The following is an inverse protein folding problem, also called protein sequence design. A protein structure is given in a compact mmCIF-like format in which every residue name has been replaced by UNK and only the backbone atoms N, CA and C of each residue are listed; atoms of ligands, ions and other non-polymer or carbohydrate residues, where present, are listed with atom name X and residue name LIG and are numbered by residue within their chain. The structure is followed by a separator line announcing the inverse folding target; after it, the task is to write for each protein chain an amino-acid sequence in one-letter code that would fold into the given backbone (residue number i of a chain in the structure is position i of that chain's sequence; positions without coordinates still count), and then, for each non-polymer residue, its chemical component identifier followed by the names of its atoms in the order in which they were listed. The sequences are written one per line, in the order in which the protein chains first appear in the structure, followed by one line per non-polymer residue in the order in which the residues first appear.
data_IF_328331321843
#
_entry.id   IF_328331321843
#
_cell.length_a   1.000
_cell.length_b   1.000
_cell.length_c   1.000
_cell.angle_alpha   90.00
_cell.angle_beta   90.00
_cell.angle_gamma   90.00
#
_symmetry.space_group_name_H-M   'P 1'
#
loop_
_entity.id
_entity.type
_entity.pdbx_description
1 polymer ?
#
# COMPACT_ATOMS: atom_id res chain seq x y z
N UNK A 1 -14.96 -15.63 56.23
CA UNK A 1 -14.42 -14.04 57.13
C UNK A 1 -14.88 -12.54 56.31
N UNK A 2 -15.92 -12.26 56.14
CA UNK A 2 -16.48 -11.58 57.42
C UNK A 2 -16.17 -9.81 56.79
N UNK A 3 -17.16 -9.21 57.46
CA UNK A 3 -17.47 -8.41 56.58
C UNK A 3 -17.67 -6.76 57.38
N UNK A 4 -18.32 -5.55 56.21
CA UNK A 4 -18.76 -4.44 56.67
C UNK A 4 -17.80 -3.60 57.01
N UNK A 5 -17.90 -2.09 57.28
CA UNK A 5 -18.59 -1.09 57.24
C UNK A 5 -19.34 0.29 56.83
N UNK A 6 -20.54 0.88 56.51
CA UNK A 6 -21.02 1.87 57.83
C UNK A 6 -20.07 2.99 58.02
N UNK A 7 -20.69 4.30 57.31
CA UNK A 7 -22.07 5.07 58.58
C UNK A 7 -21.87 6.38 57.44
N UNK A 8 -22.64 7.21 57.16
CA UNK A 8 -23.44 8.02 58.46
C UNK A 8 -24.76 8.89 58.01
N UNK A 9 -25.50 9.10 58.92
CA UNK A 9 -26.86 9.87 59.38
C UNK A 9 -25.82 11.40 59.93
N UNK A 10 -26.55 12.81 59.90
CA UNK A 10 -28.00 13.04 60.52
C UNK A 10 -29.06 13.82 60.13
N UNK A 11 -30.25 13.49 60.88
CA UNK A 11 -31.15 13.77 61.82
C UNK A 11 -31.48 15.20 61.96
N UNK A 12 -32.62 15.67 61.81
CA UNK A 12 -33.50 16.75 62.12
C UNK A 12 -34.91 16.68 61.43
N UNK A 13 -36.11 16.58 62.20
CA UNK A 13 -37.06 17.01 63.29
C UNK A 13 -37.70 17.80 62.96
N UNK A 14 -38.73 18.36 62.93
CA UNK A 14 -39.92 18.97 64.03
C UNK A 14 -42.07 17.95 63.20
N UNK A 15 -42.47 17.56 63.78
CA UNK A 15 -43.16 18.06 64.80
C UNK A 15 -44.36 18.89 64.42
N UNK A 16 -46.02 17.84 65.28
CA UNK A 16 -46.84 18.52 65.79
C UNK A 16 -47.65 18.98 64.29
N UNK A 17 -49.24 18.88 64.38
CA UNK A 17 -50.43 18.83 64.97
C UNK A 17 -51.11 17.67 64.16
N UNK A 18 -52.13 16.72 64.81
CA UNK A 18 -52.53 16.73 66.28
C UNK A 18 -53.94 17.50 66.41
N UNK A 19 -55.13 17.30 66.69
CA UNK A 19 -56.60 17.48 66.98
C UNK A 19 -57.32 17.42 65.50
N UNK A 20 -58.10 15.85 66.40
CA UNK A 20 -59.45 15.47 67.27
C UNK A 20 -60.53 16.33 67.56
N UNK A 21 -61.79 15.54 67.65
CA UNK A 21 -62.70 16.15 68.12
C UNK A 21 -63.63 16.73 67.26
N UNK A 22 -65.32 16.60 66.87
CA UNK A 22 -66.14 16.16 68.19
C UNK A 22 -68.06 15.43 67.14
N UNK A 23 -68.17 14.35 67.38
CA UNK A 23 -68.90 14.18 68.47
C UNK A 23 -69.96 15.06 69.65
N UNK A 24 -70.88 15.58 68.69
CA UNK A 24 -71.99 15.46 69.43
C UNK A 24 -73.08 15.23 68.86
N UNK A 25 -73.95 14.58 69.91
CA UNK A 25 -75.46 14.28 68.86
C UNK A 25 -76.96 15.80 69.31
N UNK A 26 -77.98 15.11 68.45
CA UNK A 26 -79.47 15.95 68.80
C UNK A 26 -79.99 15.24 68.61
N UNK A 27 -80.95 14.39 68.83
CA UNK A 27 -82.39 14.85 69.33
C UNK A 27 -83.17 13.59 68.43
N UNK A 28 -83.45 12.39 68.69
CA UNK A 28 -84.99 11.55 68.03
C UNK A 28 -85.86 12.38 68.86
N UNK A 29 -86.94 13.06 68.24
CA UNK A 29 -88.07 13.83 68.55
C UNK A 29 -88.75 12.53 68.92
N UNK A 30 -89.48 12.60 70.10
CA UNK A 30 -90.49 11.85 70.70
C UNK A 30 -91.85 12.96 70.96
N UNK A 31 -92.83 13.45 70.01
CA UNK A 31 -94.15 13.60 70.57
C UNK A 31 -95.09 13.06 70.26
N UNK A 32 -95.61 11.92 71.76
CA UNK A 32 -96.50 12.50 72.44
C UNK A 32 -98.18 11.41 71.83
N UNK A 33 -99.23 11.23 72.71
CA UNK A 33 -100.00 12.18 73.41
C UNK A 33 -100.81 11.79 74.56
N UNK A 34 -101.05 12.84 75.53
CA UNK A 34 -102.46 13.19 75.99
C UNK A 34 -102.13 12.33 77.70
N UNK A 35 -102.73 12.78 79.36
CA UNK A 35 -103.85 13.64 79.11
C UNK A 35 -103.89 14.22 80.44
N UNK A 36 -104.19 15.21 80.95
CA UNK A 36 -105.16 15.81 82.29
C UNK A 36 -104.30 16.48 82.84
N UNK A 37 -104.69 17.71 83.49
CA UNK A 37 -105.70 18.72 83.10
C UNK A 37 -105.46 20.03 83.70
N UNK A 38 -105.95 20.70 83.45
CA UNK A 38 -107.24 21.98 83.52
C UNK A 38 -106.43 22.82 84.91
N UNK A 39 -106.40 24.38 84.83
CA UNK A 39 -106.70 25.47 84.85
C UNK A 39 -105.71 26.61 85.41
N UNK A 40 -106.22 27.85 85.31
CA UNK A 40 -106.92 28.75 84.86
C UNK A 40 -106.77 29.89 84.33
N UNK A 41 -107.83 30.44 83.41
CA UNK A 41 -107.27 31.24 82.17
C UNK A 41 -107.23 32.63 83.04
N UNK A 42 -106.42 33.68 82.20
CA UNK A 42 -106.37 35.27 82.77
C UNK A 42 -107.20 36.37 81.86
N UNK A 43 -107.52 37.46 82.60
CA UNK A 43 -107.88 38.43 81.60
C UNK A 43 -107.15 39.64 81.84
N UNK A 44 -106.22 40.23 80.70
CA UNK A 44 -107.02 40.39 79.43
C UNK A 44 -107.13 42.13 79.17
N UNK A 45 -107.03 42.36 77.66
CA UNK A 45 -107.07 43.70 77.09
C UNK A 45 -105.64 44.27 76.17
N UNK A 46 -106.06 44.06 74.99
CA UNK A 46 -106.18 45.13 74.02
C UNK A 46 -104.33 45.51 73.64
N UNK A 47 -103.68 45.07 74.22
CA UNK A 47 -101.78 45.49 73.75
C UNK A 47 -101.52 44.33 73.48
N UNK A 48 -102.29 43.60 73.67
CA UNK A 48 -101.25 41.97 73.34
C UNK A 48 -101.78 41.84 72.17
N UNK A 49 -102.94 41.89 71.63
CA UNK A 49 -103.47 41.72 70.02
C UNK A 49 -102.67 42.45 69.39
N UNK A 50 -102.54 43.81 69.39
CA UNK A 50 -101.29 44.76 68.49
C UNK A 50 -100.16 44.12 68.06
N UNK A 51 -99.62 43.81 69.71
CA UNK A 51 -98.53 43.25 69.55
C UNK A 51 -98.31 41.47 68.90
N UNK A 52 -99.11 41.14 69.02
CA UNK A 52 -99.32 40.05 68.30
C UNK A 52 -99.21 40.32 66.71
N UNK A 53 -100.06 40.95 66.50
CA UNK A 53 -100.10 41.49 64.91
C UNK A 53 -98.68 41.97 64.40
N UNK A 54 -97.92 43.04 65.62
CA UNK A 54 -96.89 43.29 65.04
C UNK A 54 -95.79 42.30 64.99
N UNK A 55 -95.54 41.30 66.19
CA UNK A 55 -95.09 39.90 66.09
C UNK A 55 -95.02 39.18 64.31
N UNK A 56 -96.14 38.71 64.03
CA UNK A 56 -96.89 38.48 63.00
C UNK A 56 -95.93 39.05 61.49
N UNK A 57 -96.29 40.02 61.75
CA UNK A 57 -95.52 40.94 60.66
C UNK A 57 -94.22 40.95 60.54
N UNK A 58 -93.58 40.97 61.37
CA UNK A 58 -91.81 40.93 62.00
C UNK A 58 -91.66 39.87 61.31
N UNK A 59 -92.31 38.33 61.84
CA UNK A 59 -91.92 37.07 61.32
C UNK A 59 -92.42 36.86 60.05
N UNK A 60 -93.22 37.18 59.31
CA UNK A 60 -93.53 37.31 57.92
C UNK A 60 -91.91 38.04 57.31
N UNK A 61 -91.68 39.42 57.41
CA UNK A 61 -90.64 39.95 56.92
C UNK A 61 -89.35 39.08 57.42
N UNK A 62 -89.60 38.17 58.56
CA UNK A 62 -88.37 37.58 58.68
C UNK A 62 -88.18 36.20 57.80
N UNK A 63 -89.57 35.78 57.58
CA UNK A 63 -89.89 34.72 56.67
C UNK A 63 -88.97 34.77 55.56
N UNK A 64 -89.66 36.14 54.50
CA UNK A 64 -89.53 36.59 53.40
C UNK A 64 -87.87 37.10 53.55
N UNK A 65 -87.39 37.22 54.28
CA UNK A 65 -85.85 37.59 54.15
C UNK A 65 -85.05 36.12 54.28
N UNK A 66 -85.53 35.61 55.13
CA UNK A 66 -84.81 33.92 54.98
C UNK A 66 -85.12 33.26 53.79
N UNK A 67 -86.29 33.43 53.18
CA UNK A 67 -86.47 32.71 51.42
C UNK A 67 -85.26 33.13 50.64
N UNK A 68 -85.33 34.80 50.57
CA UNK A 68 -84.97 35.82 50.11
C UNK A 68 -82.95 35.35 50.36
N UNK A 69 -82.88 35.20 51.23
CA UNK A 69 -81.20 34.57 51.84
C UNK A 69 -81.16 32.94 51.28
N UNK A 70 -82.19 31.92 51.45
CA UNK A 70 -82.28 30.54 50.86
C UNK A 70 -82.16 30.49 49.40
N UNK A 71 -83.07 31.58 48.58
CA UNK A 71 -82.63 31.75 47.42
C UNK A 71 -81.27 31.81 46.75
N UNK A 72 -81.04 33.15 47.52
CA UNK A 72 -79.75 33.19 47.32
C UNK A 72 -78.16 32.54 47.94
N UNK A 73 -78.26 31.67 48.62
CA UNK A 73 -77.67 30.67 49.29
C UNK A 73 -77.59 29.44 47.96
N UNK A 74 -78.82 29.57 47.65
CA UNK A 74 -79.35 28.32 46.47
C UNK A 74 -78.43 28.39 44.98
N UNK A 75 -78.65 29.91 44.76
CA UNK A 75 -78.09 30.36 43.59
C UNK A 75 -76.64 30.38 43.69
N UNK A 76 -76.06 30.77 44.71
CA UNK A 76 -74.56 30.59 45.22
C UNK A 76 -73.46 29.09 45.13
N UNK A 77 -74.43 28.24 45.30
CA UNK A 77 -74.43 26.33 45.63
C UNK A 77 -74.34 26.26 43.88
N UNK A 78 -75.75 26.67 43.04
CA UNK A 78 -75.67 26.36 41.83
C UNK A 78 -74.23 26.79 40.77
N UNK A 79 -73.57 27.94 41.27
CA UNK A 79 -72.53 28.41 40.52
C UNK A 79 -71.54 27.97 40.80
N UNK A 80 -71.14 27.62 42.24
CA UNK A 80 -70.16 27.02 42.97
C UNK A 80 -69.86 25.59 42.17
N UNK A 81 -70.90 25.04 42.59
CA UNK A 81 -71.04 23.61 41.56
C UNK A 81 -71.05 23.36 40.22
N UNK A 82 -70.94 24.69 39.34
CA UNK A 82 -70.87 24.97 38.07
C UNK A 82 -69.19 25.06 37.87
N UNK A 83 -68.53 26.41 38.78
CA UNK A 83 -67.21 26.33 38.82
C UNK A 83 -66.63 24.97 39.00
N UNK A 84 -66.54 24.22 39.88
CA UNK A 84 -66.09 22.88 39.99
C UNK A 84 -66.09 22.16 39.08
N UNK A 85 -67.29 21.92 38.50
CA UNK A 85 -67.45 21.06 37.08
C UNK A 85 -66.61 21.72 35.70
N UNK A 86 -66.40 23.13 35.80
CA UNK A 86 -65.34 23.45 34.82
C UNK A 86 -64.24 23.48 34.87
N UNK A 87 -63.42 22.94 36.86
CA UNK A 87 -62.92 23.10 36.80
C UNK A 87 -62.26 21.56 36.85
N UNK A 88 -63.13 20.66 37.27
CA UNK A 88 -62.84 19.48 37.41
C UNK A 88 -62.72 18.82 35.84
N UNK A 89 -63.14 19.51 34.57
CA UNK A 89 -62.89 19.56 33.21
C UNK A 89 -61.48 19.88 32.53
N UNK A 90 -61.35 21.28 33.24
CA UNK A 90 -59.98 21.22 32.92
C UNK A 90 -59.14 20.85 33.31
N UNK A 91 -59.04 19.92 34.69
CA UNK A 91 -58.05 18.68 35.47
C UNK A 91 -57.87 17.30 34.36
N UNK A 92 -59.21 17.33 34.06
CA UNK A 92 -59.07 16.15 33.15
C UNK A 92 -58.39 16.29 32.16
N UNK A 93 -58.81 17.60 31.23
CA UNK A 93 -58.12 17.61 29.84
C UNK A 93 -56.70 18.26 29.97
N UNK A 94 -56.23 18.70 31.08
CA UNK A 94 -54.52 19.03 31.55
C UNK A 94 -53.93 17.53 31.82
N UNK A 95 -54.88 16.19 32.23
CA UNK A 95 -54.54 14.98 32.66
C UNK A 95 -54.44 14.72 31.41
N UNK A 96 -55.17 14.67 30.64
CA UNK A 96 -55.06 13.66 29.34
C UNK A 96 -54.00 14.39 28.48
N UNK A 97 -53.41 15.68 28.70
CA UNK A 97 -52.11 15.96 27.73
C UNK A 97 -51.14 15.74 28.39
N UNK A 98 -50.85 15.49 29.99
CA UNK A 98 -49.72 15.15 30.40
C UNK A 98 -49.71 13.90 30.18
N UNK A 99 -50.78 12.49 30.17
CA UNK A 99 -51.08 11.60 29.71
C UNK A 99 -50.11 11.44 28.29
N UNK A 100 -50.49 12.33 27.31
CA UNK A 100 -49.61 12.30 25.99
C UNK A 100 -48.66 12.55 26.12
N UNK A 101 -48.34 14.14 26.65
CA UNK A 101 -46.52 14.10 26.66
C UNK A 101 -46.05 12.83 27.48
N UNK A 102 -46.35 12.45 28.50
CA UNK A 102 -46.02 11.16 29.29
C UNK A 102 -45.09 9.35 28.14
N UNK A 103 -46.50 9.76 27.30
CA UNK A 103 -46.34 8.61 26.14
C UNK A 103 -45.51 8.85 24.68
N UNK A 104 -45.27 10.46 24.40
CA UNK A 104 -44.20 11.03 23.50
C UNK A 104 -42.80 11.02 24.20
N UNK A 105 -42.75 11.26 25.38
CA UNK A 105 -41.42 11.21 25.99
C UNK A 105 -40.88 9.70 25.80
N UNK A 106 -41.83 8.36 26.81
CA UNK A 106 -41.24 7.32 27.15
C UNK A 106 -40.94 6.47 24.81
N UNK A 107 -41.37 7.32 23.94
CA UNK A 107 -41.67 6.75 22.60
C UNK A 107 -40.33 7.59 22.65
N UNK A 108 -39.77 8.90 22.66
CA UNK A 108 -39.06 9.63 22.06
C UNK A 108 -37.52 8.59 23.03
N UNK A 109 -37.41 8.53 24.09
CA UNK A 109 -36.59 7.53 25.01
C UNK A 109 -36.24 6.13 24.50
N UNK A 110 -37.07 5.73 24.15
CA UNK A 110 -37.19 4.08 23.32
C UNK A 110 -36.78 4.41 22.07
N UNK A 111 -37.12 5.69 21.17
CA UNK A 111 -36.28 5.73 19.90
C UNK A 111 -34.55 6.65 20.27
N UNK A 112 -34.31 6.89 20.96
CA UNK A 112 -32.90 7.64 21.83
C UNK A 112 -31.90 6.30 22.01
N UNK A 113 -33.03 5.35 22.89
CA UNK A 113 -31.82 4.12 23.22
C UNK A 113 -31.38 2.89 21.43
N UNK A 114 -32.44 3.41 21.00
CA UNK A 114 -31.97 2.09 19.21
C UNK A 114 -31.37 3.23 19.05
N UNK A 115 -31.10 4.70 19.00
CA UNK A 115 -30.04 4.76 18.20
C UNK A 115 -28.93 4.88 18.47
N UNK A 116 -28.63 4.93 20.11
CA UNK A 116 -27.43 4.83 20.72
C UNK A 116 -27.00 3.39 20.30
N UNK A 117 -27.99 2.61 20.50
CA UNK A 117 -27.23 1.25 20.24
C UNK A 117 -26.91 0.62 18.71
N UNK A 118 -27.41 1.72 17.68
CA UNK A 118 -27.00 1.52 16.52
C UNK A 118 -25.38 2.55 16.51
N UNK A 119 -25.34 3.33 16.84
CA UNK A 119 -23.93 4.18 17.07
C UNK A 119 -22.60 2.76 18.18
N UNK A 120 -22.86 2.46 18.69
CA UNK A 120 -22.52 1.28 19.22
C UNK A 120 -22.05 0.30 17.94
N UNK A 121 -23.07 -0.14 17.50
CA UNK A 121 -22.78 -1.13 16.26
C UNK A 121 -21.98 -0.53 15.46
N UNK A 122 -22.30 0.46 14.92
CA UNK A 122 -21.11 1.04 14.05
C UNK A 122 -19.93 2.03 14.51
N UNK A 123 -19.82 1.77 15.49
CA UNK A 123 -18.33 2.35 16.41
C UNK A 123 -17.60 0.82 16.26
N UNK A 124 -18.03 -0.14 16.60
CA UNK A 124 -17.53 -1.76 16.63
C UNK A 124 -17.21 -2.17 15.17
N UNK A 125 -17.94 -1.77 13.71
CA UNK A 125 -18.21 -1.90 12.68
C UNK A 125 -17.13 -1.13 12.09
N UNK A 126 -16.66 0.52 12.60
CA UNK A 126 -15.51 1.25 12.39
C UNK A 126 -14.29 0.63 12.56
N UNK A 127 -14.36 0.07 13.90
CA UNK A 127 -12.94 -0.33 14.99
C UNK A 127 -12.25 -1.61 14.36
N UNK A 128 -13.19 -2.56 13.64
CA UNK A 128 -12.77 -3.52 12.90
C UNK A 128 -12.64 -3.12 11.73
N UNK A 129 -13.10 -2.70 10.91
CA UNK A 129 -12.39 -2.38 9.38
C UNK A 129 -11.23 -1.14 9.88
N UNK A 130 -10.92 -0.37 10.80
CA UNK A 130 -9.77 -0.04 11.12
C UNK A 130 -8.42 -0.58 11.13
N UNK A 131 -8.95 -1.87 12.10
CA UNK A 131 -8.10 -3.27 12.46
C UNK A 131 -7.67 -3.71 10.80
N UNK A 132 -8.40 -3.99 10.20
CA UNK A 132 -7.95 -4.69 8.86
C UNK A 132 -7.68 -3.86 7.99
N UNK A 133 -7.53 -2.29 7.74
CA UNK A 133 -7.13 -1.38 7.45
C UNK A 133 -5.73 -1.11 7.91
N UNK A 134 -5.18 -1.78 9.24
CA UNK A 134 -3.51 -1.54 9.46
C UNK A 134 -3.30 -3.06 9.45
N UNK A 135 -3.82 -4.36 9.23
CA UNK A 135 -3.48 -5.42 8.64
C UNK A 135 -2.76 -5.13 7.02
N UNK A 136 -3.91 -4.76 6.40
CA UNK A 136 -3.36 -4.52 5.13
C UNK A 136 -2.67 -3.50 4.62
N UNK A 137 -2.26 -2.84 5.18
CA UNK A 137 -1.18 -1.25 5.19
C UNK A 137 0.17 -1.91 6.00
N UNK A 138 0.14 -3.60 6.61
CA UNK A 138 1.53 -3.92 7.61
C UNK A 138 1.71 -4.55 5.75
N UNK A 139 0.82 -5.55 5.09
CA UNK A 139 1.07 -6.53 4.11
C UNK A 139 1.44 -5.64 3.16
N UNK A 140 1.00 -4.52 2.54
CA UNK A 140 1.29 -3.60 1.39
C UNK A 140 3.11 -3.45 2.18
N UNK A 141 3.14 -2.67 2.64
CA UNK A 141 4.99 -2.37 3.28
C UNK A 141 5.57 -4.00 3.17
N UNK A 142 5.44 -4.50 3.47
CA UNK A 142 6.09 -6.03 3.35
C UNK A 142 6.04 -6.34 1.74
N UNK A 143 5.40 -6.32 0.64
CA UNK A 143 5.42 -6.02 -0.41
C UNK A 143 6.11 -5.11 -1.25
N UNK A 144 5.65 -4.35 -0.64
CA UNK A 144 7.19 -2.69 -1.16
C UNK A 144 8.40 -3.52 -0.92
N UNK A 145 9.29 -3.52 0.75
CA UNK A 145 10.01 -4.69 0.70
C UNK A 145 10.45 -5.33 -0.42
N UNK A 146 9.64 -6.12 -0.60
CA UNK A 146 10.08 -7.07 -1.23
C UNK A 146 10.36 -6.92 -2.95
N UNK A 147 9.39 -6.34 -2.98
CA UNK A 147 9.44 -5.34 -4.20
C UNK A 147 11.11 -4.41 -4.24
N UNK A 148 11.39 -3.87 -3.80
CA UNK A 148 12.59 -3.14 -3.88
C UNK A 148 14.15 -4.20 -3.89
N UNK A 149 13.68 -5.20 -2.63
CA UNK A 149 14.63 -6.39 -3.08
C UNK A 149 14.55 -7.07 -4.40
N UNK A 150 13.98 -7.25 -5.04
CA UNK A 150 13.37 -7.67 -6.19
C UNK A 150 14.48 -6.80 -7.50
N UNK A 151 13.97 -5.44 -7.23
CA UNK A 151 14.73 -4.32 -7.98
C UNK A 151 16.16 -4.75 -8.05
N UNK A 152 16.93 -4.61 -6.98
CA UNK A 152 18.12 -4.62 -6.41
C UNK A 152 18.41 -5.82 -6.70
N UNK A 153 17.82 -7.05 -6.94
CA UNK A 153 18.66 -8.24 -7.33
C UNK A 153 18.04 -8.18 -9.17
N UNK A 154 17.70 -7.67 -9.37
CA UNK A 154 17.14 -7.60 -11.24
C UNK A 154 18.47 -6.47 -11.15
N UNK A 155 19.06 -5.70 -10.70
CA UNK A 155 20.01 -4.60 -11.54
C UNK A 155 21.31 -5.44 -10.66
N UNK A 156 21.87 -6.19 -9.98
CA UNK A 156 22.41 -7.47 -10.36
C UNK A 156 22.83 -7.64 -11.41
N UNK A 157 21.91 -8.92 -11.70
CA UNK A 157 21.60 -9.58 -12.76
C UNK A 157 22.33 -8.70 -14.35
N UNK A 158 21.33 -7.64 -14.38
CA UNK A 158 21.78 -6.75 -15.16
C UNK A 158 23.28 -6.59 -15.34
N UNK A 159 23.88 -5.95 -14.33
CA UNK A 159 25.27 -5.79 -14.15
C UNK A 159 26.28 -7.27 -14.69
N UNK A 160 25.86 -8.43 -14.27
CA UNK A 160 26.21 -9.88 -14.43
C UNK A 160 26.38 -10.24 -16.15
N UNK A 161 25.01 -9.72 -16.58
CA UNK A 161 25.16 -9.90 -17.98
C UNK A 161 25.58 -8.98 -18.38
N UNK A 162 26.28 -7.48 -18.57
CA UNK A 162 26.60 -6.97 -19.25
C UNK A 162 28.16 -7.33 -19.26
N UNK A 163 29.10 -7.83 -17.79
CA UNK A 163 29.88 -7.79 -17.56
C UNK A 163 30.49 -9.09 -18.66
N UNK A 164 29.34 -9.99 -18.35
CA UNK A 164 29.51 -11.23 -19.23
C UNK A 164 29.61 -11.05 -20.71
N UNK A 165 28.39 -10.40 -21.17
CA UNK A 165 28.53 -9.66 -22.66
C UNK A 165 29.87 -9.40 -23.20
N UNK A 166 30.59 -8.69 -22.13
CA UNK A 166 31.56 -7.37 -22.72
C UNK A 166 32.61 -8.59 -22.70
N UNK A 167 32.84 -9.20 -21.85
CA UNK A 167 33.82 -10.26 -21.85
C UNK A 167 33.74 -11.66 -23.35
N UNK A 168 32.31 -12.18 -23.02
CA UNK A 168 32.14 -12.74 -24.59
C UNK A 168 32.76 -11.92 -26.00
N UNK A 169 32.21 -10.68 -26.10
CA UNK A 169 32.61 -9.71 -27.22
C UNK A 169 34.31 -9.71 -27.48
N UNK A 170 35.11 -9.48 -26.43
CA UNK A 170 36.25 -9.74 -26.13
C UNK A 170 36.92 -11.56 -26.64
N UNK A 171 36.34 -11.93 -26.56
CA UNK A 171 36.74 -13.78 -26.67
C UNK A 171 36.79 -13.87 -28.19
N UNK A 172 35.45 -13.27 -28.82
CA UNK A 172 34.78 -13.49 -30.03
C UNK A 172 36.12 -12.40 -30.57
N UNK A 173 36.57 -11.67 -30.51
CA UNK A 173 37.67 -10.37 -31.26
C UNK A 173 39.05 -11.35 -30.65
N UNK A 174 39.22 -11.62 -29.65
CA UNK A 174 40.28 -12.82 -29.95
C UNK A 174 40.35 -13.99 -30.79
N UNK A 175 39.64 -14.57 -30.77
CA UNK A 175 39.28 -15.89 -31.50
C UNK A 175 39.48 -15.25 -33.08
N UNK A 176 38.98 -14.18 -33.34
CA UNK A 176 38.60 -13.79 -34.45
C UNK A 176 40.15 -13.31 -35.09
N UNK A 177 41.46 -12.72 -34.50
CA UNK A 177 42.48 -12.11 -34.52
C UNK A 177 43.56 -13.51 -34.55
N UNK A 178 42.98 -14.59 -34.08
CA UNK A 178 43.84 -15.67 -34.12
C UNK A 178 43.45 -16.54 -35.31
N UNK A 179 41.99 -16.77 -35.67
CA UNK A 179 41.33 -17.03 -36.63
C UNK A 179 42.39 -15.97 -38.10
N UNK A 180 42.56 -15.25 -37.93
CA UNK A 180 42.96 -14.45 -39.55
C UNK A 180 44.51 -14.48 -39.63
N UNK A 181 45.26 -15.18 -38.50
CA UNK A 181 46.47 -15.63 -38.53
C UNK A 181 46.28 -16.80 -38.78
N UNK A 182 45.67 -17.79 -38.83
CA UNK A 182 45.94 -19.44 -38.91
C UNK A 182 45.26 -19.47 -40.59
N UNK A 183 45.73 -20.46 -41.41
CA UNK A 183 45.02 -20.88 -42.59
C UNK A 183 44.05 -21.55 -42.10
N UNK A 184 43.35 -21.31 -43.68
CA UNK A 184 41.70 -21.83 -43.72
C UNK A 184 41.93 -23.37 -43.51
N UNK A 185 42.72 -24.39 -43.72
CA UNK A 185 43.51 -25.50 -43.42
C UNK A 185 43.11 -26.07 -42.05
N UNK A 186 43.30 -24.94 -41.43
CA UNK A 186 43.25 -25.23 -39.91
C UNK A 186 41.85 -24.54 -38.89
N UNK A 187 41.11 -23.86 -39.88
CA UNK A 187 39.73 -23.49 -39.59
C UNK A 187 39.97 -21.56 -39.59
N UNK A 188 40.94 -21.20 -40.06
CA UNK A 188 41.19 -20.17 -39.92
C UNK A 188 41.36 -19.26 -41.15
N UNK A 189 41.10 -18.23 -41.18
CA UNK A 189 40.68 -17.24 -42.71
C UNK A 189 41.69 -16.83 -43.72
N UNK A 190 42.83 -17.49 -43.44
CA UNK A 190 44.09 -16.79 -44.23
C UNK A 190 44.37 -17.97 -44.91
N UNK A 191 43.99 -17.12 -46.26
CA UNK A 191 43.88 -18.03 -47.58
C UNK A 191 45.41 -18.18 -48.20
N UNK A 192 45.24 -19.27 -49.05
CA UNK A 192 46.87 -19.40 -49.95
C UNK A 192 47.59 -18.35 -50.58
N UNK A 193 46.45 -17.35 -51.40
CA UNK A 193 46.78 -16.00 -51.83
C UNK A 193 47.29 -14.95 -50.91
N UNK A 194 46.50 -14.74 -50.17
CA UNK A 194 47.28 -14.01 -49.23
C UNK A 194 48.36 -14.15 -48.73
N UNK A 195 48.64 -15.30 -47.63
CA UNK A 195 50.09 -16.06 -47.53
C UNK A 195 51.02 -15.88 -48.46
N UNK A 196 50.92 -16.03 -49.60
CA UNK A 196 51.68 -15.88 -51.02
C UNK A 196 51.98 -14.46 -50.99
N UNK A 197 51.22 -13.63 -50.73
CA UNK A 197 51.20 -11.90 -51.19
C UNK A 197 52.34 -11.52 -50.13
N UNK A 198 51.65 -12.07 -48.70
CA UNK A 198 52.59 -11.25 -47.81
C UNK A 198 53.79 -12.31 -47.40
N UNK A 199 54.38 -12.90 -48.31
CA UNK A 199 55.90 -13.68 -48.42
C UNK A 199 56.26 -12.88 -49.22
N UNK A 200 55.94 -12.91 -50.49
CA UNK A 200 56.30 -11.86 -51.34
C UNK A 200 56.70 -9.79 -51.23
N UNK A 201 55.84 -9.55 -50.15
CA UNK A 201 56.35 -8.46 -49.16
C UNK A 201 57.44 -8.74 -48.45
N UNK A 202 57.18 -9.60 -47.78
CA UNK A 202 58.61 -9.68 -46.81
C UNK A 202 59.96 -9.75 -47.82
N UNK A 203 59.65 -10.59 -48.93
CA UNK A 203 60.84 -10.74 -49.80
C UNK A 203 61.27 -9.52 -50.38
N UNK A 204 60.22 -8.17 -50.55
CA UNK A 204 60.79 -6.79 -51.40
C UNK A 204 61.78 -5.92 -50.42
N UNK A 205 60.63 -6.51 -48.65
CA UNK A 205 61.85 -5.56 -48.03
C UNK A 205 62.55 -6.17 -47.49
N UNK A 206 63.12 -7.98 -47.86
CA UNK A 206 64.60 -8.17 -47.83
C UNK A 206 65.27 -7.68 -48.63
N UNK A 207 64.96 -7.47 -50.34
CA UNK A 207 65.98 -6.96 -51.45
C UNK A 207 65.98 -5.76 -50.93
N UNK A 208 65.12 -4.58 -50.30
CA UNK A 208 65.54 -3.21 -50.09
C UNK A 208 66.55 -3.26 -49.22
N UNK A 209 66.50 -3.88 -47.97
CA UNK A 209 67.56 -3.88 -46.52
C UNK A 209 69.10 -4.45 -47.33
N UNK A 210 68.84 -5.40 -48.15
CA UNK A 210 70.31 -5.64 -48.61
C UNK A 210 70.90 -4.24 -50.37
N UNK A 211 69.81 -3.77 -50.89
CA UNK A 211 69.99 -2.76 -51.37
C UNK A 211 70.70 -1.58 -50.86
N UNK A 212 70.03 -1.32 -49.75
CA UNK A 212 70.10 0.13 -49.04
C UNK A 212 71.68 -0.02 -49.15
N UNK A 213 72.56 1.19 -49.37
CA UNK A 213 73.69 1.41 -49.47
C UNK A 213 73.98 2.07 -47.64
N UNK A 214 75.15 0.81 -46.87
CA UNK A 214 75.78 1.33 -45.59
C UNK A 214 77.07 0.75 -46.18
N UNK A 215 77.78 2.33 -46.04
CA UNK A 215 78.80 2.63 -46.11
C UNK A 215 79.44 3.96 -45.33
N UNK A 216 80.16 3.93 -43.84
CA UNK A 216 81.14 2.76 -43.12
C UNK A 216 79.63 1.49 -43.47
N UNK A 217 80.17 0.01 -42.65
CA UNK A 217 79.37 -1.18 -42.54
C UNK A 217 78.90 -0.61 -40.63
N UNK A 218 77.61 -0.14 -41.01
CA UNK A 218 76.79 0.14 -39.76
C UNK A 218 76.19 -1.31 -39.13
N UNK A 219 76.53 -1.58 -37.96
CA UNK A 219 75.39 -2.44 -37.25
C UNK A 219 73.91 -2.55 -37.54
N UNK A 220 73.55 -1.38 -37.29
CA UNK A 220 72.24 -1.76 -38.34
C UNK A 220 71.87 -2.13 -39.23
N UNK A 221 72.60 -1.96 -39.93
CA UNK A 221 72.07 -2.35 -41.89
C UNK A 221 72.04 -4.23 -41.99
N UNK A 222 73.22 -4.33 -40.84
CA UNK A 222 72.90 -6.20 -40.57
C UNK A 222 71.87 -6.45 -39.50
N UNK A 223 71.54 -5.84 -38.70
CA UNK A 223 70.60 -5.93 -38.13
C UNK A 223 68.91 -6.10 -38.64
N UNK A 224 69.56 -4.67 -40.01
CA UNK A 224 67.62 -5.01 -40.62
C UNK A 224 67.71 -6.08 -41.37
N UNK A 225 68.93 -6.36 -42.48
CA UNK A 225 68.64 -7.31 -42.69
C UNK A 225 68.42 -8.92 -42.70
N UNK A 226 69.03 -9.15 -41.04
CA UNK A 226 68.83 -10.28 -40.33
C UNK A 226 67.20 -10.30 -40.15
N UNK A 227 67.01 -8.82 -39.38
CA UNK A 227 65.16 -8.96 -39.28
C UNK A 227 63.98 -9.31 -40.41
N UNK A 228 64.50 -8.63 -41.72
CA UNK A 228 63.85 -9.30 -42.82
C UNK A 228 64.02 -10.38 -43.77
N UNK A 229 65.01 -11.29 -43.13
CA UNK A 229 65.15 -12.60 -43.48
C UNK A 229 64.41 -13.78 -42.39
N UNK A 230 64.37 -13.41 -41.26
CA UNK A 230 63.38 -13.40 -40.10
C UNK A 230 61.96 -13.49 -40.60
N UNK A 231 61.80 -12.36 -41.09
CA UNK A 231 60.21 -11.76 -41.38
C UNK A 231 59.56 -12.83 -42.58
N UNK A 232 60.89 -13.43 -43.56
CA UNK A 232 60.19 -13.87 -45.05
C UNK A 232 60.77 -15.29 -44.70
N UNK A 233 61.25 -15.60 -43.25
CA UNK A 233 61.34 -16.91 -43.24
C UNK A 233 59.56 -17.59 -42.61
N UNK A 234 59.24 -16.65 -41.82
CA UNK A 234 58.29 -16.76 -41.27
C UNK A 234 56.84 -16.38 -41.58
N UNK A 235 57.23 -15.91 -42.88
CA UNK A 235 55.91 -16.11 -44.09
C UNK A 235 55.91 -17.16 -44.49
N UNK A 236 57.12 -17.36 -45.11
CA UNK A 236 57.34 -18.68 -46.24
C UNK A 236 57.21 -20.17 -45.27
N UNK A 237 57.28 -19.86 -44.00
CA UNK A 237 56.70 -21.24 -43.33
C UNK A 237 55.30 -21.02 -42.73
N UNK A 238 54.43 -19.89 -42.76
CA UNK A 238 53.14 -19.76 -42.88
C UNK A 238 52.39 -20.11 -44.06
N UNK A 239 52.86 -19.63 -45.52
CA UNK A 239 52.50 -20.11 -46.49
C UNK A 239 52.74 -21.73 -47.01
N UNK A 240 54.05 -21.91 -46.49
CA UNK A 240 53.92 -23.45 -46.58
C UNK A 240 53.22 -24.38 -45.50
N UNK A 241 52.71 -24.07 -44.34
CA UNK A 241 51.64 -24.50 -43.69
C UNK A 241 49.92 -24.62 -44.29
N UNK A 242 50.14 -23.60 -45.18
CA UNK A 242 48.57 -23.03 -45.65
C UNK A 242 48.63 -24.08 -47.33
N UNK A 243 49.88 -24.51 -47.59
CA UNK A 243 49.83 -24.97 -49.00
C UNK A 243 49.83 -26.60 -48.37
N UNK A 244 50.35 -27.12 -47.46
CA UNK A 244 50.11 -28.38 -46.69
C UNK A 244 51.79 -29.06 -47.56
N UNK A 245 52.71 -28.25 -47.56
CA UNK A 245 54.37 -28.52 -47.77
C UNK A 245 55.05 -28.65 -46.91
N UNK A 246 55.67 -29.85 -47.50
CA UNK A 246 57.08 -30.59 -46.37
C UNK A 246 57.67 -29.44 -45.97
N UNK A 247 57.48 -27.99 -45.95
CA UNK A 247 58.87 -27.40 -45.15
C UNK A 247 58.90 -25.72 -45.80
N UNK A 248 60.32 -25.99 -45.10
CA UNK A 248 60.37 -24.40 -45.49
C UNK A 248 62.64 -24.61 -45.44
N UNK A 249 63.01 -24.04 -46.65
CA UNK A 249 64.40 -24.12 -46.99
C UNK A 249 65.21 -22.89 -47.00
N UNK A 250 66.08 -22.32 -45.98
CA UNK A 250 66.66 -21.47 -46.20
C UNK A 250 68.19 -21.28 -47.15
N UNK A 251 68.42 -20.41 -48.32
CA UNK A 251 68.88 -20.10 -48.99
C UNK A 251 70.56 -20.02 -48.40
N UNK A 252 71.16 -20.58 -49.19
CA UNK A 252 72.98 -20.35 -48.69
C UNK A 252 73.79 -20.02 -49.92
N UNK A 253 75.00 -19.16 -50.03
CA UNK A 253 75.67 -18.86 -50.85
C UNK A 253 76.06 -20.31 -51.95
N UNK A 254 75.67 -19.58 -53.07
CA UNK A 254 76.10 -20.74 -54.15
C UNK A 254 75.25 -21.73 -54.45
N UNK A 255 73.84 -21.78 -53.22
CA UNK A 255 72.88 -22.92 -53.69
C UNK A 255 72.28 -22.38 -54.81
N UNK A 256 71.93 -24.28 -55.60
CA UNK A 256 71.18 -23.58 -57.05
C UNK A 256 69.87 -24.42 -56.92
N UNK A 257 69.06 -24.18 -57.74
CA UNK A 257 67.69 -25.11 -57.28
C UNK A 257 68.04 -26.47 -57.48
N UNK A 258 68.70 -27.27 -58.60
CA UNK A 258 69.23 -28.33 -58.59
C UNK A 258 69.86 -28.66 -57.81
N UNK A 259 70.51 -28.29 -56.92
CA UNK A 259 71.67 -28.30 -55.77
C UNK A 259 70.45 -29.13 -54.44
N UNK A 260 69.80 -27.92 -54.07
CA UNK A 260 68.19 -28.04 -53.03
C UNK A 260 67.51 -29.04 -53.59
N UNK A 261 66.89 -29.35 -54.93
CA UNK A 261 66.27 -30.51 -55.22
C UNK A 261 67.23 -31.83 -54.77
N UNK A 262 68.48 -31.87 -55.44
CA UNK A 262 68.81 -33.41 -55.21
C UNK A 262 68.97 -33.55 -53.70
N UNK A 263 69.19 -32.25 -52.94
CA UNK A 263 69.62 -32.92 -51.33
C UNK A 263 67.77 -33.71 -50.77
N UNK A 264 66.93 -32.18 -50.94
CA UNK A 264 65.39 -32.93 -50.33
C UNK A 264 64.77 -34.03 -50.99
N UNK A 265 64.71 -33.94 -52.36
CA UNK A 265 63.76 -35.19 -53.19
C UNK A 265 64.56 -36.13 -53.43
N UNK A 266 65.87 -36.25 -53.46
CA UNK A 266 66.72 -36.87 -53.95
C UNK A 266 67.15 -36.95 -55.22
N UNK A 267 66.69 -36.03 -56.16
CA UNK A 267 66.94 -35.91 -57.66
C UNK A 267 67.16 -34.36 -58.05
N UNK A 268 67.77 -33.84 -58.92
CA UNK A 268 68.33 -32.78 -58.92
C UNK A 268 66.67 -32.00 -60.28
N UNK A 269 66.31 -33.18 -60.56
CA UNK A 269 65.65 -32.80 -61.45
C UNK A 269 64.00 -32.51 -60.99
N UNK A 270 63.97 -32.25 -60.20
CA UNK A 270 62.99 -31.67 -58.95
C UNK A 270 62.40 -30.40 -59.02
N UNK A 271 63.50 -29.76 -59.62
CA UNK A 271 64.05 -28.50 -59.71
C UNK A 271 63.14 -27.63 -60.26
N UNK A 272 62.01 -27.76 -61.10
CA UNK A 272 60.79 -27.47 -61.40
C UNK A 272 59.90 -27.38 -60.71
N UNK A 273 59.51 -28.56 -59.96
CA UNK A 273 58.51 -28.55 -58.83
C UNK A 273 58.57 -27.12 -57.88
N UNK A 274 59.89 -27.03 -57.23
CA UNK A 274 60.74 -26.12 -56.15
C UNK A 274 60.19 -24.74 -56.83
N UNK A 275 60.85 -24.53 -58.46
CA UNK A 275 60.68 -23.32 -58.80
C UNK A 275 58.83 -22.95 -59.06
N UNK A 276 58.15 -23.98 -59.23
CA UNK A 276 56.59 -23.56 -59.28
C UNK A 276 56.29 -23.10 -58.27
N UNK A 277 56.27 -23.81 -57.20
CA UNK A 277 56.05 -23.45 -55.97
C UNK A 277 56.83 -22.27 -55.60
N UNK A 278 57.21 -21.57 -55.86
CA UNK A 278 58.07 -20.32 -55.20
C UNK A 278 58.16 -19.00 -56.31
N UNK A 279 57.24 -19.21 -57.42
CA UNK A 279 57.04 -18.10 -58.35
C UNK A 279 56.85 -16.66 -57.77
N UNK A 280 56.13 -16.92 -56.69
CA UNK A 280 55.70 -15.52 -56.21
C UNK A 280 56.89 -14.78 -55.21
N UNK A 281 58.11 -15.88 -55.17
CA UNK A 281 59.65 -14.84 -54.91
C UNK A 281 60.26 -15.07 -56.31
N UNK A 282 60.20 -15.95 -56.86
CA UNK A 282 60.95 -16.25 -58.02
C UNK A 282 60.84 -16.21 -59.61
N UNK A 283 61.06 -14.73 -60.58
CA UNK A 283 61.09 -14.87 -61.60
C UNK A 283 61.70 -15.71 -62.49
N UNK A 284 62.83 -15.37 -62.28
CA UNK A 284 64.13 -16.19 -62.65
C UNK A 284 64.31 -17.69 -61.78
N UNK A 285 64.33 -18.64 -62.47
CA UNK A 285 65.68 -19.82 -61.57
C UNK A 285 66.63 -19.84 -61.43
N UNK A 286 67.60 -19.37 -62.06
CA UNK A 286 68.74 -19.34 -61.85
C UNK A 286 69.10 -17.95 -61.10
N UNK A 287 68.17 -16.98 -60.65
CA UNK A 287 68.47 -16.28 -59.83
C UNK A 287 67.99 -16.47 -58.17
N UNK A 288 69.12 -17.20 -57.51
CA UNK A 288 69.12 -17.24 -55.68
C UNK A 288 69.67 -16.30 -55.29
N UNK A 289 69.01 -15.36 -54.51
CA UNK A 289 69.73 -14.55 -53.99
C UNK A 289 69.78 -15.42 -52.12
N UNK A 290 71.46 -15.10 -51.71
CA UNK A 290 71.73 -15.67 -50.31
C UNK A 290 70.55 -14.82 -49.33
N UNK A 291 69.74 -15.76 -48.23
CA UNK A 291 69.41 -15.91 -47.22
C UNK A 291 67.66 -15.54 -47.57
N UNK A 292 67.37 -15.65 -48.75
CA UNK A 292 65.89 -16.08 -49.00
C UNK A 292 65.39 -17.57 -48.66
N UNK A 293 64.11 -17.17 -48.05
CA UNK A 293 63.87 -18.87 -48.14
C UNK A 293 62.56 -19.26 -48.81
N UNK A 294 62.60 -20.61 -49.47
CA UNK A 294 61.61 -21.28 -50.22
C UNK A 294 60.95 -22.46 -49.41
N UNK A 295 59.66 -22.50 -50.38
CA UNK A 295 58.88 -23.42 -49.71
C UNK A 295 58.78 -25.30 -50.43
N UNK A 296 58.60 -25.79 -49.60
CA UNK A 296 59.37 -27.33 -50.19
C UNK A 296 57.84 -27.66 -50.51
N UNK A 297 57.36 -27.92 -51.24
CA UNK A 297 56.17 -28.82 -51.81
C UNK A 297 55.86 -30.34 -51.21
#
# INVERSE_FOLDING_TARGET
MQPTPRLATPTLALMIAGILVLTAPALVFTAEPTSQAANETPPGNLEQLDHFQHQLEELKQRVQGMEGKLRESATARKGADQARMEAERRLAEKSQQVERQREETQRLQAEMIALERQVEEKDAEIARLHMDTLDLQSERDKLKDKLAEHEDRIARFDEELHTTTEAHAELESRLAEIQSQLPTSQGGTLTPEAARESAAEAFALLQEAQQTPSSPPDPAASDRIRAAEDALQRRQFILANTLSAQGVYRVRSNDTLAQISSRLYGSGNQWHTLFEANRHLLEDPDHLAPGMTLVIP
#
